data_IF_973031008110
#
_entry.id   IF_973031008110
#
_cell.length_a   1.000
_cell.length_b   1.000
_cell.length_c   1.000
_cell.angle_alpha   90.00
_cell.angle_beta   90.00
_cell.angle_gamma   90.00
#
_symmetry.space_group_name_H-M   'P 1'
#
loop_
_entity.id
_entity.type
_entity.pdbx_description
1 polymer ?
#
# COMPACT_ATOMS: atom_id res chain seq x y z
N UNK A 1 12.86 -27.60 8.22
CA UNK A 1 11.98 -27.41 8.58
C UNK A 1 11.64 -26.03 7.75
N UNK A 2 10.55 -26.11 6.31
CA UNK A 2 10.31 -24.98 5.49
C UNK A 2 9.88 -23.96 7.01
N UNK A 3 10.29 -22.57 6.90
CA UNK A 3 9.65 -21.06 7.92
C UNK A 3 8.45 -20.74 7.02
N UNK A 4 7.23 -21.25 7.88
CA UNK A 4 6.19 -20.97 7.32
C UNK A 4 5.96 -19.62 7.28
N UNK A 5 6.24 -19.03 6.28
CA UNK A 5 5.60 -17.03 5.95
C UNK A 5 3.95 -16.69 7.09
N UNK A 6 4.50 -15.67 8.21
CA UNK A 6 3.27 -15.98 9.00
C UNK A 6 2.29 -14.15 8.53
N UNK A 7 0.97 -14.83 8.32
CA UNK A 7 0.12 -13.57 8.09
C UNK A 7 0.67 -12.20 8.70
N UNK A 8 0.08 -11.14 7.91
CA UNK A 8 0.14 -10.09 8.56
C UNK A 8 -1.09 -9.90 9.73
N UNK A 9 -2.53 -10.47 9.95
CA UNK A 9 -2.56 -10.62 10.87
C UNK A 9 -1.82 -11.61 12.22
N UNK A 10 -1.57 -12.28 11.66
CA UNK A 10 -0.39 -13.57 12.97
C UNK A 10 0.46 -12.09 13.45
N UNK A 11 1.09 -11.64 12.19
CA UNK A 11 2.18 -11.04 12.61
C UNK A 11 1.41 -9.85 14.08
N UNK A 12 0.60 -9.14 13.67
CA UNK A 12 0.26 -8.15 14.47
C UNK A 12 -0.38 -9.02 15.92
N UNK A 13 -1.25 -10.01 15.95
CA UNK A 13 -1.73 -10.53 17.24
C UNK A 13 -0.38 -11.21 17.69
N UNK A 14 1.10 -11.47 17.56
CA UNK A 14 2.06 -11.39 18.38
C UNK A 14 2.66 -10.44 18.87
N UNK A 15 2.64 -9.30 18.15
CA UNK A 15 2.57 -7.93 18.79
C UNK A 15 2.03 -7.85 19.56
N UNK A 16 0.60 -7.84 19.66
CA UNK A 16 -0.12 -7.45 20.62
C UNK A 16 0.17 -8.09 21.86
N UNK A 17 0.20 -9.55 22.12
CA UNK A 17 0.53 -10.58 22.88
C UNK A 17 1.98 -10.04 23.77
N UNK A 18 3.25 -9.46 22.42
CA UNK A 18 4.54 -9.93 22.89
C UNK A 18 4.91 -8.51 23.92
N UNK A 19 3.75 -7.32 24.39
CA UNK A 19 4.10 -6.10 24.94
C UNK A 19 5.63 -5.30 24.96
N UNK A 20 6.29 -5.43 24.12
CA UNK A 20 7.56 -4.98 23.65
C UNK A 20 7.69 -4.49 22.55
N UNK A 21 8.12 -3.01 23.21
CA UNK A 21 9.32 -2.05 22.63
C UNK A 21 10.79 -2.99 22.47
N UNK A 22 11.54 -2.82 21.28
CA UNK A 22 12.88 -2.35 21.25
C UNK A 22 13.04 -3.90 20.55
N UNK A 23 12.97 -4.26 19.56
CA UNK A 23 13.49 -5.36 18.23
C UNK A 23 14.23 -4.86 17.47
N UNK A 24 15.96 -5.34 17.61
CA UNK A 24 16.75 -4.82 16.37
C UNK A 24 16.52 -6.16 15.05
N UNK A 25 16.78 -5.39 14.21
CA UNK A 25 16.60 -5.71 12.76
C UNK A 25 17.18 -6.77 12.30
N UNK A 26 17.11 -8.01 11.81
CA UNK A 26 18.13 -8.89 11.05
C UNK A 26 18.03 -8.22 9.66
N UNK A 27 19.76 -7.98 9.33
CA UNK A 27 20.37 -8.07 8.07
C UNK A 27 19.93 -8.76 6.90
N UNK A 28 19.90 -8.19 5.58
CA UNK A 28 19.64 -8.88 4.51
C UNK A 28 20.48 -8.98 3.95
N UNK A 29 20.95 -10.46 3.50
CA UNK A 29 21.99 -11.18 2.03
C UNK A 29 22.04 -10.82 1.19
N UNK A 30 23.22 -10.35 0.34
CA UNK A 30 22.89 -10.21 -0.48
C UNK A 30 22.71 -11.15 -1.65
N UNK A 31 21.60 -10.83 -2.63
CA UNK A 31 21.30 -12.12 -3.85
C UNK A 31 21.72 -11.41 -5.23
N UNK A 32 22.56 -12.19 -5.86
CA UNK A 32 22.77 -12.17 -7.21
C UNK A 32 22.14 -11.53 -8.27
N UNK A 33 22.79 -10.74 -8.75
CA UNK A 33 22.24 -9.79 -10.01
C UNK A 33 22.14 -10.61 -11.20
N UNK A 34 21.01 -11.47 -12.01
CA UNK A 34 20.87 -11.77 -12.54
C UNK A 34 20.93 -10.72 -13.84
N UNK A 35 21.47 -10.83 -15.08
CA UNK A 35 21.41 -9.26 -16.49
C UNK A 35 20.31 -8.32 -16.27
N UNK A 36 20.29 -7.13 -15.29
CA UNK A 36 19.10 -6.34 -15.86
C UNK A 36 18.84 -6.27 -17.59
N UNK A 37 17.76 -6.00 -17.48
CA UNK A 37 17.30 -5.11 -18.65
C UNK A 37 17.91 -3.93 -18.86
N UNK A 38 18.15 -3.70 -20.51
CA UNK A 38 18.22 -2.05 -20.65
C UNK A 38 17.83 -0.85 -19.66
N UNK A 39 18.60 0.13 -19.56
CA UNK A 39 17.81 0.75 -18.38
C UNK A 39 16.49 1.46 -18.98
N UNK A 40 16.01 1.34 -20.65
CA UNK A 40 15.00 1.79 -21.55
C UNK A 40 13.82 0.90 -21.17
N UNK A 41 14.29 -0.74 -21.07
CA UNK A 41 13.22 -1.60 -21.00
C UNK A 41 12.94 -1.49 -19.81
N UNK A 42 13.93 -1.34 -18.63
CA UNK A 42 13.30 -1.46 -16.84
C UNK A 42 12.41 0.11 -16.63
N UNK A 43 12.78 1.08 -17.37
CA UNK A 43 11.69 2.74 -17.25
C UNK A 43 10.55 2.23 -17.83
N UNK A 44 10.37 2.00 -19.45
CA UNK A 44 9.16 1.31 -19.37
C UNK A 44 8.00 0.07 -19.04
N UNK A 45 8.94 -0.80 -18.37
CA UNK A 45 8.58 -1.24 -18.14
C UNK A 45 7.70 -1.01 -16.09
N UNK A 46 8.75 -0.31 -15.23
CA UNK A 46 8.21 0.32 -14.45
C UNK A 46 6.93 1.36 -14.64
N UNK A 47 7.26 1.93 -15.84
CA UNK A 47 6.38 3.28 -15.84
C UNK A 47 5.43 2.87 -16.68
N UNK A 48 5.13 1.22 -16.98
CA UNK A 48 4.07 0.85 -17.89
C UNK A 48 3.98 1.13 -18.96
N UNK A 49 4.48 1.82 -19.77
CA UNK A 49 4.34 2.10 -21.03
C UNK A 49 4.09 1.43 -22.14
N UNK A 50 4.51 -0.14 -21.87
CA UNK A 50 4.39 -1.31 -22.99
C UNK A 50 3.53 -1.83 -22.57
N UNK A 51 2.52 -1.84 -21.71
CA UNK A 51 1.29 -2.53 -21.68
C UNK A 51 0.44 -1.65 -20.74
N UNK A 52 -0.30 -1.05 -21.84
CA UNK A 52 -1.61 -0.28 -20.65
C UNK A 52 -2.22 -1.15 -20.68
N UNK A 53 -1.81 -1.71 -19.41
CA UNK A 53 -3.52 -2.40 -18.33
C UNK A 53 -4.00 -1.68 -18.39
N UNK A 54 -5.40 -1.29 -19.28
CA UNK A 54 -6.67 -0.89 -18.96
C UNK A 54 -7.29 -1.48 -17.94
N UNK A 55 -7.54 -0.13 -16.70
CA UNK A 55 -8.02 0.02 -15.87
C UNK A 55 -9.11 -1.63 -15.86
N UNK A 56 -8.92 -2.41 -14.89
CA UNK A 56 -10.01 -3.34 -14.91
C UNK A 56 -11.23 -2.87 -14.35
N UNK A 57 -12.50 -3.26 -15.09
CA UNK A 57 -13.43 -2.88 -14.82
C UNK A 57 -14.03 -3.09 -13.36
N UNK A 58 -13.42 -4.17 -12.60
CA UNK A 58 -13.31 -4.96 -11.24
C UNK A 58 -12.72 -3.82 -10.44
N UNK A 59 -11.68 -2.76 -10.95
CA UNK A 59 -10.99 -1.47 -9.95
C UNK A 59 -12.21 -0.44 -9.06
N UNK A 60 -11.56 -1.04 -8.02
CA UNK A 60 -12.62 0.20 -7.32
C UNK A 60 -11.45 1.03 -6.76
N UNK A 61 -11.56 2.29 -6.96
CA UNK A 61 -10.79 3.25 -6.49
C UNK A 61 -11.17 3.86 -4.85
N UNK A 62 -10.12 3.67 -3.68
CA UNK A 62 -10.13 4.58 -2.51
C UNK A 62 -9.21 4.40 -1.78
N UNK A 63 -9.55 5.71 -0.84
CA UNK A 63 -8.24 6.17 0.07
C UNK A 63 -8.38 4.47 1.53
N UNK A 64 -7.09 4.81 1.84
CA UNK A 64 -7.32 4.52 3.48
C UNK A 64 -6.42 5.53 4.41
N UNK A 65 -7.07 6.03 5.01
CA UNK A 65 -6.78 7.34 6.00
C UNK A 65 -6.57 6.49 7.53
N UNK A 66 -5.51 6.97 8.00
CA UNK A 66 -5.61 6.48 9.25
C UNK A 66 -5.39 7.54 10.66
N UNK A 67 -5.49 7.22 11.45
CA UNK A 67 -4.73 7.71 13.15
C UNK A 67 -4.36 6.93 13.86
N UNK A 68 -3.08 6.52 13.84
CA UNK A 68 -1.94 5.08 14.93
C UNK A 68 -1.28 6.21 15.21
N UNK A 69 -1.61 5.83 16.80
CA UNK A 69 -0.78 6.68 17.92
C UNK A 69 0.88 5.65 18.16
N UNK A 70 0.86 4.39 17.51
CA UNK A 70 1.99 3.27 17.55
C UNK A 70 2.31 3.31 16.59
N UNK A 71 4.00 4.10 16.70
CA UNK A 71 4.87 3.97 15.87
C UNK A 71 4.86 2.56 15.06
N UNK A 72 4.92 1.80 15.79
CA UNK A 72 5.27 0.01 15.38
C UNK A 72 4.17 -0.60 14.76
N UNK A 73 2.69 -0.12 15.08
CA UNK A 73 1.58 -0.57 14.34
C UNK A 73 1.66 -0.20 13.35
N UNK A 74 1.75 1.32 13.12
CA UNK A 74 1.83 2.19 11.85
C UNK A 74 2.66 1.72 11.22
N UNK A 75 3.75 1.27 11.46
CA UNK A 75 4.94 0.76 10.30
C UNK A 75 4.71 -0.09 9.48
N UNK A 76 3.95 -1.49 10.48
CA UNK A 76 3.23 -2.62 9.87
C UNK A 76 2.37 -2.38 9.14
N UNK A 77 1.28 -1.99 9.23
CA UNK A 77 0.24 -1.21 8.40
C UNK A 77 1.22 -0.31 7.03
N UNK A 78 1.64 0.42 7.24
CA UNK A 78 2.70 0.51 6.23
C UNK A 78 2.93 -0.02 4.99
N UNK A 79 3.97 -1.13 5.91
CA UNK A 79 4.28 -2.13 5.05
C UNK A 79 3.83 -2.91 4.12
N UNK A 80 2.07 -3.23 4.75
CA UNK A 80 0.91 -4.12 4.65
C UNK A 80 0.33 -3.63 3.46
N UNK A 81 -0.05 -2.29 3.44
CA UNK A 81 -0.16 -1.45 2.34
C UNK A 81 0.42 -1.44 1.08
N UNK A 82 1.18 -1.10 1.09
CA UNK A 82 2.28 -0.96 0.13
C UNK A 82 2.64 -2.51 -0.55
N UNK A 83 2.55 -3.65 0.00
CA UNK A 83 2.58 -4.20 -0.36
C UNK A 83 1.57 -5.34 -1.45
N UNK A 84 0.31 -4.71 -0.79
CA UNK A 84 -0.68 -4.94 -1.23
C UNK A 84 -1.41 -4.19 -2.55
N UNK A 85 -0.03 -3.11 -3.04
CA UNK A 85 -0.41 -2.39 -3.86
C UNK A 85 -1.03 -1.09 -3.63
N UNK A 86 -1.26 -0.53 -2.44
CA UNK A 86 -1.44 0.88 -2.32
C UNK A 86 -0.40 2.06 -2.18
N UNK A 87 -0.58 2.71 -3.05
CA UNK A 87 0.48 4.53 -3.28
C UNK A 87 -0.21 5.04 -1.58
N UNK A 88 1.58 5.61 -1.13
CA UNK A 88 1.52 6.33 0.41
C UNK A 88 1.25 8.08 -0.60
N UNK A 89 0.42 8.40 -0.24
CA UNK A 89 -0.13 9.98 -0.62
C UNK A 89 0.38 10.83 0.56
N UNK A 90 0.52 10.78 1.48
CA UNK A 90 0.74 11.44 2.84
C UNK A 90 0.86 10.51 4.17
N UNK A 91 1.37 11.45 4.88
CA UNK A 91 2.19 10.02 6.42
C UNK A 91 1.13 8.93 6.51
N UNK A 92 -0.08 9.29 6.74
CA UNK A 92 -1.43 8.75 7.44
C UNK A 92 -2.72 8.72 6.04
N UNK A 93 -2.16 8.45 4.83
CA UNK A 93 -3.53 8.28 3.56
C UNK A 93 -2.33 7.80 2.34
N UNK A 94 -3.27 6.67 2.34
CA UNK A 94 -2.79 5.87 1.15
C UNK A 94 -4.22 6.01 -0.23
N UNK A 95 -3.71 6.22 -1.08
CA UNK A 95 -4.88 6.31 -2.75
C UNK A 95 -4.38 4.56 -3.03
N UNK A 96 -5.48 3.61 -3.52
CA UNK A 96 -5.11 2.61 -4.24
C UNK A 96 -6.56 2.08 -5.17
N UNK A 97 -5.63 1.89 -6.58
CA UNK A 97 -7.00 1.30 -7.46
C UNK A 97 -6.67 0.11 -7.66
N UNK A 98 -7.41 -0.95 -7.15
CA UNK A 98 -7.17 -2.06 -6.98
C UNK A 98 -8.26 -2.72 -7.47
N UNK A 99 -8.34 -4.22 -7.63
CA UNK A 99 -9.65 -4.99 -7.28
C UNK A 99 -10.22 -5.80 -6.49
N UNK A 100 -11.65 -5.05 -6.94
CA UNK A 100 -13.14 -5.29 -5.24
C UNK A 100 -12.34 -6.56 -4.63
N UNK A 101 -11.79 -7.40 -4.77
CA UNK A 101 -11.54 -8.46 -3.95
C UNK A 101 -10.30 -7.92 -2.85
N UNK A 102 -9.55 -7.54 -3.54
CA UNK A 102 -8.02 -7.02 -2.74
C UNK A 102 -8.86 -5.87 -1.70
N UNK A 103 -9.75 -5.16 -2.18
CA UNK A 103 -10.37 -3.83 -1.49
C UNK A 103 -10.96 -4.92 -0.21
N UNK A 104 -11.56 -6.02 -0.32
CA UNK A 104 -12.68 -6.54 0.85
C UNK A 104 -11.41 -6.86 1.75
N UNK A 105 -9.95 -7.54 1.05
CA UNK A 105 -9.05 -8.55 1.83
C UNK A 105 -8.68 -7.33 2.85
N UNK A 106 -8.07 -6.12 2.19
CA UNK A 106 -7.43 -5.00 2.84
C UNK A 106 -8.86 -4.42 3.99
N UNK A 107 -9.70 -4.18 3.55
CA UNK A 107 -10.95 -4.05 4.82
C UNK A 107 -10.99 -5.08 6.36
N UNK A 108 -10.86 -6.67 6.07
CA UNK A 108 -11.25 -7.56 6.35
C UNK A 108 -10.22 -7.44 6.93
N UNK A 109 -8.63 -7.63 6.81
CA UNK A 109 -7.69 -7.55 7.32
C UNK A 109 -7.18 -6.28 8.63
N UNK A 110 -7.61 -5.69 8.25
CA UNK A 110 -7.68 -3.64 9.17
C UNK A 110 -8.55 -4.11 10.12
N UNK A 111 -9.66 -4.30 9.75
CA UNK A 111 -10.83 -4.61 11.38
C UNK A 111 -10.35 -5.57 11.94
N UNK A 112 -9.34 -6.51 11.40
CA UNK A 112 -9.10 -7.81 12.18
C UNK A 112 -7.67 -7.55 13.22
N UNK A 113 -6.78 -6.29 12.42
CA UNK A 113 -5.93 -5.87 13.41
C UNK A 113 -6.60 -4.68 14.49
N UNK A 114 -7.69 -4.29 14.40
CA UNK A 114 -8.12 -2.52 15.29
C UNK A 114 -8.64 -3.89 15.90
N UNK A 115 -9.43 -5.00 15.89
CA UNK A 115 -9.75 -5.83 17.03
C UNK A 115 -8.86 -6.76 18.00
N UNK A 116 -7.95 -6.87 17.56
CA UNK A 116 -6.81 -7.90 18.02
C UNK A 116 -5.66 -6.60 18.89
N UNK A 117 -6.16 -5.67 19.12
CA UNK A 117 -5.20 -4.32 19.85
C UNK A 117 -6.13 -3.86 20.54
N UNK A 118 -7.39 -3.79 20.96
CA UNK A 118 -8.17 -2.52 21.84
C UNK A 118 -7.76 -1.39 21.69
N UNK A 119 -7.49 -1.28 20.62
CA UNK A 119 -6.89 0.39 20.39
C UNK A 119 -7.80 1.02 19.75
N UNK A 120 -8.09 3.02 20.81
CA UNK A 120 -8.87 3.53 20.22
C UNK A 120 -8.66 4.42 18.67
N UNK A 121 -7.14 3.81 18.48
CA UNK A 121 -6.98 4.38 17.01
C UNK A 121 -8.13 3.96 15.99
N UNK A 122 -7.91 5.01 15.17
CA UNK A 122 -9.15 5.13 13.51
C UNK A 122 -8.54 4.78 12.43
N UNK A 123 -9.02 3.89 11.98
CA UNK A 123 -9.08 3.51 10.70
C UNK A 123 -10.35 4.15 9.55
N UNK A 124 -10.07 4.83 8.30
CA UNK A 124 -11.37 5.27 7.35
C UNK A 124 -10.73 4.32 6.08
N UNK A 125 -11.49 3.44 5.40
CA UNK A 125 -11.63 3.18 4.02
C UNK A 125 -12.87 3.65 3.44
N UNK A 126 -12.43 4.66 2.42
CA UNK A 126 -13.17 5.67 1.64
C UNK A 126 -13.27 5.18 0.09
N UNK A 127 -14.15 4.73 -0.39
CA UNK A 127 -14.37 3.77 -2.19
C UNK A 127 -14.82 5.25 -2.41
N UNK A 128 -14.46 5.70 -3.52
CA UNK A 128 -14.44 6.77 -4.11
C UNK A 128 -14.49 6.99 -5.66
N UNK A 129 -15.47 7.28 -6.59
CA UNK A 129 -15.26 7.49 -8.04
C UNK A 129 -14.40 8.49 -8.45
N UNK A 130 -13.83 7.53 -9.71
CA UNK A 130 -13.06 8.35 -10.69
C UNK A 130 -13.10 9.71 -10.28
N UNK A 131 -14.17 10.43 -10.84
CA UNK A 131 -14.77 11.25 -11.30
C UNK A 131 -14.39 12.44 -9.92
N UNK A 132 -14.85 11.59 -8.92
CA UNK A 132 -14.25 12.85 -7.79
C UNK A 132 -12.79 12.73 -7.46
N UNK A 133 -11.93 11.76 -7.55
CA UNK A 133 -10.41 11.92 -7.79
C UNK A 133 -10.04 12.92 -8.48
N UNK A 134 -10.28 12.73 -9.73
CA UNK A 134 -9.56 14.33 -10.73
C UNK A 134 -10.04 15.19 -10.56
N UNK A 135 -11.44 15.48 -9.91
CA UNK A 135 -11.50 16.98 -9.16
C UNK A 135 -10.90 17.30 -7.65
N UNK A 136 -10.16 16.28 -7.44
CA UNK A 136 -9.24 16.57 -6.47
C UNK A 136 -8.10 17.57 -6.17
N UNK A 137 -7.99 18.30 -5.40
CA UNK A 137 -7.25 19.53 -5.11
C UNK A 137 -6.19 19.20 -4.34
N UNK A 138 -4.96 19.61 -4.93
CA UNK A 138 -3.57 19.29 -3.62
C UNK A 138 -3.59 20.78 -3.52
N UNK A 139 -3.19 21.20 -2.45
CA UNK A 139 -2.52 22.51 -2.11
C UNK A 139 -1.17 22.30 -1.26
N UNK A 140 -0.37 22.55 -2.20
CA UNK A 140 1.18 22.47 -1.27
C UNK A 140 2.02 21.30 -1.88
N UNK A 141 2.92 20.69 -1.73
CA UNK A 141 3.74 19.69 -2.78
C UNK A 141 2.95 19.12 -3.75
N UNK A 142 3.38 18.97 -4.94
CA UNK A 142 2.42 18.53 -6.00
C UNK A 142 2.50 16.41 -5.79
N UNK A 143 1.78 16.10 -5.57
CA UNK A 143 1.08 14.82 -5.54
C UNK A 143 0.83 14.46 -6.89
N UNK A 144 1.59 13.45 -7.50
CA UNK A 144 0.80 13.14 -9.03
C UNK A 144 -0.20 12.24 -9.02
N UNK A 145 -1.78 12.03 -8.58
CA UNK A 145 -2.97 11.49 -8.17
C UNK A 145 -2.79 10.96 -10.02
N UNK A 146 -2.78 11.43 -11.34
CA UNK A 146 -2.66 10.86 -12.46
C UNK A 146 -1.71 9.53 -12.71
N UNK A 147 -0.80 9.66 -12.60
CA UNK A 147 0.12 8.35 -12.40
C UNK A 147 -0.60 7.41 -11.24
N UNK A 148 -0.92 7.95 -10.38
CA UNK A 148 -1.49 6.40 -9.10
C UNK A 148 -2.53 5.72 -9.65
N UNK A 149 -3.48 6.63 -10.36
CA UNK A 149 -4.51 6.14 -11.23
C UNK A 149 -4.44 5.68 -12.47
N UNK A 150 -3.23 5.61 -12.85
CA UNK A 150 -2.97 4.97 -14.16
C UNK A 150 -3.82 5.98 -15.55
N UNK A 151 -4.12 7.29 -14.80
CA UNK A 151 -5.24 7.80 -16.03
C UNK A 151 -4.36 8.89 -17.15
N UNK A 152 -3.01 9.06 -17.23
CA UNK A 152 -2.33 9.34 -18.22
C UNK A 152 -1.57 8.31 -18.81
N UNK A 153 -1.18 8.65 -20.22
CA UNK A 153 -0.60 7.93 -21.50
C UNK A 153 0.16 8.09 -21.52
N UNK A 154 0.92 9.16 -21.07
CA UNK A 154 2.17 10.11 -21.48
C UNK A 154 2.76 10.96 -20.51
N UNK A 155 4.02 10.81 -20.09
CA UNK A 155 4.37 11.48 -19.25
C UNK A 155 5.51 12.28 -20.02
N UNK A 156 5.55 13.86 -19.77
CA UNK A 156 6.67 14.52 -19.99
C UNK A 156 7.48 14.47 -19.52
N UNK A 157 9.12 14.13 -20.10
CA UNK A 157 10.09 14.41 -19.42
C UNK A 157 10.50 15.96 -19.61
#
# INVERSE_FOLDING_TARGET
MAKKELSFVDKMRMMARAGLEGSPSPNRVSNDYDPMDPIEERVRRMLGIINGEKRRATNMTFFVMYDISSNKVRNQVVKYLIQKGCTRVQRSIFLADLDAKVYNEIREDLAAVQQAYENEDSILIVPLSTDYLKSMKIIGQNIDIDVITKCKHTLFF
#
